data_IF_919620995229
#
_entry.id   IF_919620995229
#
_cell.length_a   1.000
_cell.length_b   1.000
_cell.length_c   1.000
_cell.angle_alpha   90.00
_cell.angle_beta   90.00
_cell.angle_gamma   90.00
#
_symmetry.space_group_name_H-M   'P 1'
#
loop_
_entity.id
_entity.type
_entity.pdbx_description
1 polymer ?
#
# COMPACT_ATOMS: atom_id res chain seq x y z
N UNK A 1 4.81 -10.24 13.47
CA UNK A 1 4.66 -10.86 12.29
C UNK A 1 4.80 -9.83 11.13
N UNK A 2 5.88 -10.25 10.23
CA UNK A 2 5.58 -8.68 8.91
C UNK A 2 4.50 -8.53 8.22
N UNK A 3 4.48 -7.60 7.67
CA UNK A 3 3.00 -7.26 7.35
C UNK A 3 3.26 -7.84 5.64
N UNK A 4 2.08 -8.21 5.09
CA UNK A 4 1.67 -8.99 3.33
C UNK A 4 1.97 -7.92 2.60
N UNK A 5 1.06 -7.32 2.86
CA UNK A 5 0.33 -6.22 2.04
C UNK A 5 0.81 -4.66 2.31
N UNK A 6 1.10 -4.06 0.96
CA UNK A 6 1.48 -2.37 1.27
C UNK A 6 0.50 -1.75 2.00
N UNK A 7 -1.00 -2.12 2.20
CA UNK A 7 -1.78 -1.47 2.73
C UNK A 7 -1.35 -1.81 4.20
N UNK A 8 -1.33 -2.63 4.54
CA UNK A 8 -0.69 -3.19 6.01
C UNK A 8 0.53 -2.64 6.55
N UNK A 9 1.26 -2.65 5.68
CA UNK A 9 2.67 -1.78 5.72
C UNK A 9 2.42 -0.80 6.23
N UNK A 10 1.65 0.49 5.74
CA UNK A 10 1.49 1.49 5.40
C UNK A 10 0.83 1.72 6.73
N UNK A 11 0.12 1.22 7.15
CA UNK A 11 -0.67 0.77 8.20
C UNK A 11 0.62 0.68 9.98
N UNK A 12 1.40 -0.31 9.92
CA UNK A 12 2.76 -0.14 10.75
C UNK A 12 3.21 1.51 10.91
N UNK A 13 3.68 1.77 8.98
CA UNK A 13 4.66 2.52 9.11
C UNK A 13 3.66 3.99 10.02
N UNK A 14 2.40 4.35 9.78
CA UNK A 14 1.74 5.26 10.02
C UNK A 14 1.85 5.40 11.95
N UNK A 15 2.09 4.27 12.08
CA UNK A 15 2.40 4.57 13.89
C UNK A 15 3.55 4.50 14.17
N UNK A 16 4.49 4.31 13.48
CA UNK A 16 5.90 4.33 13.49
C UNK A 16 6.88 5.42 13.89
N UNK A 17 6.91 5.59 15.46
CA UNK A 17 8.07 7.36 15.80
C UNK A 17 9.15 7.08 15.59
N UNK A 18 9.94 5.54 15.60
CA UNK A 18 10.97 5.62 15.22
C UNK A 18 11.51 5.87 13.49
N UNK A 19 10.40 5.61 12.33
CA UNK A 19 10.50 5.84 10.85
C UNK A 19 9.87 7.08 10.62
N UNK A 20 9.15 8.34 11.37
CA UNK A 20 8.78 9.38 11.40
C UNK A 20 10.06 10.43 11.79
N UNK A 21 11.05 9.66 12.82
CA UNK A 21 11.91 10.61 12.99
C UNK A 21 13.16 10.26 12.47
N UNK A 22 13.13 9.16 11.69
CA UNK A 22 14.40 8.62 10.61
C UNK A 22 14.47 9.27 9.49
N UNK A 23 13.50 9.58 9.62
CA UNK A 23 12.49 10.35 7.83
C UNK A 23 12.72 11.68 8.02
N UNK A 24 12.18 12.58 8.73
CA UNK A 24 12.02 14.02 9.23
C UNK A 24 10.27 14.01 8.81
N UNK A 25 9.24 14.76 9.50
CA UNK A 25 8.05 14.88 9.39
C UNK A 25 7.70 14.51 7.90
N UNK A 26 7.84 15.61 7.56
CA UNK A 26 7.62 16.73 5.86
C UNK A 26 7.91 15.34 5.10
N UNK A 27 8.95 14.52 5.55
CA UNK A 27 9.03 13.31 4.57
C UNK A 27 8.30 12.36 4.37
N UNK A 28 8.08 11.77 5.83
CA UNK A 28 7.62 10.34 6.42
C UNK A 28 5.89 11.08 5.86
N UNK A 29 5.56 12.22 6.11
CA UNK A 29 3.72 12.89 5.77
C UNK A 29 3.83 12.23 4.02
N UNK A 30 4.59 12.86 2.62
CA UNK A 30 4.71 12.74 1.67
C UNK A 30 4.87 11.43 1.10
N UNK A 31 5.62 10.43 1.75
CA UNK A 31 5.64 8.88 1.50
C UNK A 31 4.24 8.29 1.74
N UNK A 32 3.77 8.36 3.16
CA UNK A 32 2.55 7.87 3.61
C UNK A 32 1.47 8.10 2.81
N UNK A 33 1.50 9.37 2.03
CA UNK A 33 -0.25 9.95 1.41
C UNK A 33 0.44 9.34 -0.36
N UNK A 34 2.22 9.82 -0.72
CA UNK A 34 2.07 8.99 -1.79
C UNK A 34 1.76 7.57 -2.45
N UNK A 35 2.49 6.82 -1.06
CA UNK A 35 1.87 5.37 -1.16
C UNK A 35 0.97 4.71 -0.97
N UNK A 36 0.11 5.52 -0.28
CA UNK A 36 -1.68 5.56 0.06
C UNK A 36 -2.16 5.59 -1.61
N UNK A 37 -1.72 6.79 -2.47
CA UNK A 37 -2.07 7.09 -3.49
C UNK A 37 -1.71 5.96 -4.67
N UNK A 38 -0.71 5.55 -4.61
CA UNK A 38 -0.11 3.81 -5.38
C UNK A 38 -1.27 3.05 -5.10
N UNK A 39 -1.44 2.57 -4.07
CA UNK A 39 -1.61 1.30 -3.36
C UNK A 39 -2.87 1.46 -3.55
N UNK A 40 -3.81 2.49 -3.55
CA UNK A 40 -5.60 2.94 -4.11
C UNK A 40 -5.40 3.08 -5.63
N UNK A 41 -4.53 3.37 -6.71
CA UNK A 41 -4.26 2.89 -7.89
C UNK A 41 -4.04 1.45 -8.29
N UNK A 42 -3.34 1.14 -7.90
CA UNK A 42 -3.10 -0.66 -8.22
C UNK A 42 -4.18 -1.63 -7.55
N UNK A 43 -4.92 -1.31 -6.38
CA UNK A 43 -6.38 -1.73 -6.32
C UNK A 43 -7.40 -1.62 -7.28
N UNK A 44 -7.55 -0.74 -7.73
CA UNK A 44 -8.42 -0.29 -8.72
C UNK A 44 -8.78 -0.91 -10.12
N UNK A 45 -7.30 -1.75 -10.47
CA UNK A 45 -7.19 -2.24 -11.38
C UNK A 45 -7.37 -3.81 -11.85
N UNK A 46 -8.23 -4.02 -12.85
CA UNK A 46 -9.05 -5.63 -13.37
C UNK A 46 -7.27 -6.06 -13.99
N UNK A 47 -6.69 -6.95 -13.20
CA UNK A 47 -5.68 -7.95 -13.85
C UNK A 47 -6.18 -8.96 -14.86
N UNK A 48 -5.54 -9.31 -15.34
CA UNK A 48 -5.43 -10.71 -16.66
C UNK A 48 -5.30 -11.60 -15.61
N UNK A 49 -5.03 -12.06 -14.38
CA UNK A 49 -5.25 -13.34 -13.67
C UNK A 49 -6.78 -12.89 -13.08
N UNK A 50 -7.14 -11.61 -12.54
CA UNK A 50 -8.59 -11.24 -12.35
C UNK A 50 -9.81 -12.10 -13.14
N UNK A 51 -9.20 -11.41 -14.33
CA UNK A 51 -10.06 -11.65 -16.07
C UNK A 51 -9.96 -13.06 -16.26
N UNK A 52 -9.25 -14.17 -15.95
CA UNK A 52 -8.65 -15.14 -16.66
C UNK A 52 -9.38 -16.47 -15.50
N UNK A 53 -9.52 -15.84 -13.78
CA UNK A 53 -10.25 -16.92 -13.25
C UNK A 53 -11.93 -16.24 -12.74
N UNK A 54 -11.84 -15.23 -13.09
CA UNK A 54 -13.79 -14.87 -12.43
C UNK A 54 -14.66 -15.29 -14.13
N UNK A 55 -13.85 -14.54 -15.02
CA UNK A 55 -14.57 -14.79 -16.55
C UNK A 55 -14.74 -16.46 -17.15
N UNK A 56 -13.40 -16.66 -17.51
CA UNK A 56 -13.20 -18.18 -17.95
C UNK A 56 -14.17 -19.26 -17.02
N UNK A 57 -14.19 -18.99 -15.74
CA UNK A 57 -14.96 -20.11 -14.54
C UNK A 57 -16.65 -20.32 -15.44
N UNK A 58 -17.28 -19.14 -16.01
CA UNK A 58 -18.68 -19.10 -16.48
C UNK A 58 -18.43 -19.39 -18.16
#
# INVERSE_FOLDING_TARGET
PLPTSLDQALRFMEESELVAETLGEQVFNYVLLNKRKEWQGYRSQVTPFELKSNLEML
#
